data_IF_303543057924
#
_entry.id   IF_303543057924
#
_cell.length_a   1.000
_cell.length_b   1.000
_cell.length_c   1.000
_cell.angle_alpha   90.00
_cell.angle_beta   90.00
_cell.angle_gamma   90.00
#
_symmetry.space_group_name_H-M   'P 1'
#
loop_
_entity.id
_entity.type
_entity.pdbx_description
1 polymer ?
#
# COMPACT_ATOMS: atom_id res chain seq x y z
N UNK A 1 -12.90 -12.74 -19.12
CA UNK A 1 -14.06 -13.51 -18.20
C UNK A 1 -14.51 -12.82 -17.12
N UNK A 2 -15.67 -12.65 -16.58
CA UNK A 2 -15.91 -12.34 -15.25
C UNK A 2 -16.33 -13.35 -14.19
N UNK A 3 -15.80 -13.30 -12.89
CA UNK A 3 -15.73 -14.47 -11.86
C UNK A 3 -15.75 -13.87 -10.34
N UNK A 4 -17.38 -14.16 -10.07
CA UNK A 4 -17.45 -13.79 -8.47
C UNK A 4 -17.87 -14.38 -7.60
N UNK A 5 -17.51 -14.58 -6.47
CA UNK A 5 -17.12 -15.31 -5.21
C UNK A 5 -18.20 -14.84 -4.59
N UNK A 6 -18.43 -13.61 -3.94
CA UNK A 6 -19.70 -12.89 -3.67
C UNK A 6 -21.06 -12.57 -4.75
N UNK A 7 -20.90 -12.56 -5.11
CA UNK A 7 -22.11 -12.79 -6.23
C UNK A 7 -21.76 -13.70 -7.55
N UNK A 8 -22.16 -15.17 -7.54
CA UNK A 8 -21.80 -15.87 -8.38
C UNK A 8 -23.22 -15.72 -9.55
N UNK A 9 -24.49 -15.23 -9.29
CA UNK A 9 -25.29 -14.81 -10.24
C UNK A 9 -24.46 -13.68 -11.50
N UNK A 10 -23.50 -12.90 -11.06
CA UNK A 10 -22.79 -12.22 -12.17
C UNK A 10 -21.66 -12.64 -12.94
N UNK A 11 -21.33 -14.11 -12.25
CA UNK A 11 -20.44 -14.56 -13.21
C UNK A 11 -20.48 -14.60 -15.22
N UNK A 12 -19.83 -13.93 -15.97
CA UNK A 12 -20.27 -14.13 -17.31
C UNK A 12 -18.53 -14.94 -17.96
N UNK A 13 -18.73 -15.83 -19.17
CA UNK A 13 -17.95 -16.04 -20.20
C UNK A 13 -17.95 -17.79 -19.54
N UNK A 14 -16.58 -18.05 -19.27
CA UNK A 14 -16.48 -19.65 -18.97
C UNK A 14 -16.88 -19.91 -17.74
N UNK A 15 -17.21 -18.99 -16.69
CA UNK A 15 -17.84 -19.33 -15.43
C UNK A 15 -19.22 -18.88 -15.09
N UNK A 16 -19.93 -18.70 -16.44
CA UNK A 16 -21.25 -18.54 -16.43
C UNK A 16 -22.25 -19.76 -15.83
N UNK A 17 -22.68 -19.65 -15.02
CA UNK A 17 -23.38 -20.61 -14.21
C UNK A 17 -22.75 -21.47 -13.26
N UNK A 18 -21.45 -21.24 -13.07
CA UNK A 18 -21.02 -21.68 -11.93
C UNK A 18 -20.70 -21.36 -10.53
N UNK A 19 -21.10 -21.58 -9.16
CA UNK A 19 -21.90 -21.85 -8.54
C UNK A 19 -20.52 -22.31 -7.20
N UNK A 20 -19.55 -21.28 -7.24
CA UNK A 20 -18.28 -21.53 -6.11
C UNK A 20 -18.90 -21.09 -4.84
N UNK A 21 -19.41 -22.06 -4.34
CA UNK A 21 -19.70 -22.03 -3.10
C UNK A 21 -18.44 -22.93 -1.70
N UNK A 22 -17.80 -21.90 -1.11
CA UNK A 22 -16.35 -22.56 -0.32
C UNK A 22 -15.20 -22.88 -1.09
N UNK A 23 -14.94 -21.78 -2.34
CA UNK A 23 -13.87 -22.00 -3.33
C UNK A 23 -13.10 -21.15 -2.40
N UNK A 24 -12.36 -21.22 -2.43
CA UNK A 24 -11.14 -20.49 -1.66
C UNK A 24 -9.96 -19.91 -3.05
N UNK A 25 -10.25 -20.85 -4.15
CA UNK A 25 -9.72 -20.69 -5.18
C UNK A 25 -9.66 -19.98 -6.21
N UNK A 26 -9.44 -18.89 -6.99
CA UNK A 26 -10.18 -18.48 -8.21
C UNK A 26 -9.00 -18.58 -9.56
N UNK A 27 -9.40 -19.08 -10.03
CA UNK A 27 -8.04 -19.10 -11.27
C UNK A 27 -8.60 -18.28 -12.60
N UNK A 28 -7.95 -17.39 -13.41
CA UNK A 28 -8.37 -17.04 -14.44
C UNK A 28 -7.98 -17.77 -15.92
N UNK A 29 -7.59 -17.07 -16.58
CA UNK A 29 -7.24 -17.42 -18.26
C UNK A 29 -6.26 -16.62 -18.85
N UNK A 30 -5.87 -17.33 -19.98
CA UNK A 30 -5.02 -16.13 -21.03
C UNK A 30 -5.45 -15.01 -21.47
N UNK A 31 -6.53 -14.05 -20.83
CA UNK A 31 -6.85 -13.47 -21.29
C UNK A 31 -7.89 -11.93 -19.66
N UNK A 32 -7.77 -10.95 -20.33
CA UNK A 32 -8.20 -10.37 -19.10
C UNK A 32 -9.55 -10.82 -18.66
N UNK A 33 -9.24 -10.31 -17.37
CA UNK A 33 -10.31 -11.24 -16.43
C UNK A 33 -10.65 -10.32 -15.52
N UNK A 34 -12.12 -10.31 -14.21
CA UNK A 34 -11.98 -9.57 -13.52
C UNK A 34 -12.38 -11.15 -12.51
N UNK A 35 -11.58 -11.01 -11.15
CA UNK A 35 -12.02 -11.93 -10.27
C UNK A 35 -12.39 -11.04 -9.20
N UNK A 36 -13.43 -11.94 -8.22
CA UNK A 36 -13.63 -11.12 -6.56
C UNK A 36 -13.54 -12.25 -6.23
N UNK A 37 -13.07 -12.02 -4.94
CA UNK A 37 -13.02 -12.95 -3.46
C UNK A 37 -14.64 -12.47 -2.61
N UNK A 38 -14.88 -12.84 -1.50
CA UNK A 38 -15.40 -12.83 -0.54
C UNK A 38 -15.23 -12.29 0.74
N UNK A 39 -15.93 -11.95 1.86
CA UNK A 39 -15.05 -11.86 3.19
C UNK A 39 -14.70 -12.62 4.10
N UNK A 40 -14.18 -13.68 3.53
CA UNK A 40 -13.24 -14.82 3.87
C UNK A 40 -11.97 -14.35 2.97
N UNK A 41 -10.71 -15.71 3.80
CA UNK A 41 -9.31 -16.12 3.18
C UNK A 41 -10.05 -16.63 1.71
N UNK A 42 -8.96 -15.85 0.80
CA UNK A 42 -8.82 -16.32 -0.86
C UNK A 42 -7.78 -15.75 -1.74
N UNK A 43 -7.66 -17.05 -2.40
CA UNK A 43 -6.61 -17.20 -3.38
C UNK A 43 -7.22 -16.89 -4.73
N UNK A 44 -6.84 -15.54 -5.47
CA UNK A 44 -6.95 -15.15 -6.87
C UNK A 44 -5.83 -15.61 -7.23
N UNK A 45 -5.91 -16.11 -8.61
CA UNK A 45 -4.74 -15.78 -9.86
C UNK A 45 -5.58 -15.68 -11.10
N UNK A 46 -5.17 -14.72 -11.25
CA UNK A 46 -5.63 -13.46 -12.62
C UNK A 46 -4.74 -14.62 -14.17
N UNK A 47 -3.82 -15.32 -14.40
CA UNK A 47 -3.07 -15.88 -15.24
C UNK A 47 -2.60 -15.24 -16.39
N UNK A 48 -2.94 -15.13 -17.87
CA UNK A 48 -2.16 -14.16 -18.05
C UNK A 48 -3.49 -13.11 -18.82
N UNK A 49 -2.99 -12.04 -19.76
CA UNK A 49 -3.95 -10.58 -19.70
C UNK A 49 -3.43 -9.64 -18.70
N UNK A 50 -4.52 -8.57 -19.19
CA UNK A 50 -4.44 -7.54 -17.58
C UNK A 50 -5.53 -8.16 -16.83
N UNK A 51 -5.59 -8.44 -15.71
CA UNK A 51 -6.51 -8.82 -15.05
C UNK A 51 -6.38 -7.87 -13.90
N UNK A 52 -8.05 -8.09 -13.11
CA UNK A 52 -8.37 -6.80 -11.93
C UNK A 52 -8.80 -7.87 -11.06
N UNK A 53 -8.35 -8.49 -9.88
CA UNK A 53 -8.47 -9.14 -9.02
C UNK A 53 -8.69 -8.45 -7.36
N UNK A 54 -9.80 -8.69 -7.10
CA UNK A 54 -10.02 -8.13 -5.66
C UNK A 54 -10.99 -9.28 -4.56
N UNK A 55 -9.96 -8.65 -3.63
CA UNK A 55 -9.95 -9.78 -2.73
C UNK A 55 -10.78 -10.00 -1.89
N UNK A 56 -11.40 -8.46 -1.30
CA UNK A 56 -12.41 -7.60 -0.63
C UNK A 56 -12.54 -7.69 0.84
N UNK A 57 -12.02 -9.27 1.35
CA UNK A 57 -12.10 -9.08 3.20
C UNK A 57 -11.77 -10.41 3.58
N UNK A 58 -10.91 -10.36 3.99
CA UNK A 58 -10.06 -11.74 4.70
C UNK A 58 -8.78 -11.52 4.26
N UNK A 59 -7.96 -12.36 4.71
CA UNK A 59 -6.15 -12.84 4.25
C UNK A 59 -5.93 -13.00 3.32
N UNK A 60 -6.07 -12.32 1.94
CA UNK A 60 -6.12 -12.62 0.75
C UNK A 60 -4.98 -12.91 0.13
N UNK A 61 -4.62 -14.11 -0.99
CA UNK A 61 -3.48 -14.13 -1.90
C UNK A 61 -3.80 -13.93 -3.37
N UNK A 62 -3.18 -12.54 -3.91
CA UNK A 62 -3.35 -12.33 -5.26
C UNK A 62 -2.17 -12.88 -6.07
N UNK A 63 -2.31 -13.61 -7.58
CA UNK A 63 -1.68 -13.56 -8.11
C UNK A 63 -1.81 -12.71 -9.57
N UNK A 64 -1.58 -11.89 -10.04
CA UNK A 64 -1.40 -11.42 -11.11
C UNK A 64 -1.26 -12.14 -12.71
N UNK A 65 -0.23 -12.33 -12.69
CA UNK A 65 0.57 -13.56 -13.59
C UNK A 65 1.33 -12.32 -14.51
N UNK A 66 0.93 -13.04 -16.02
CA UNK A 66 1.22 -12.28 -17.16
C UNK A 66 0.40 -10.86 -17.64
N UNK A 67 0.86 -10.00 -16.98
CA UNK A 67 0.72 -8.78 -17.80
C UNK A 67 0.25 -7.59 -17.50
N UNK A 68 -0.39 -6.73 -17.32
CA UNK A 68 -1.05 -5.53 -16.85
C UNK A 68 -1.79 -5.72 -15.44
N UNK A 69 -1.72 -5.75 -14.35
CA UNK A 69 -2.73 -6.37 -13.79
C UNK A 69 -3.14 -5.61 -12.35
N UNK A 70 -3.99 -5.35 -12.15
CA UNK A 70 -4.64 -4.54 -10.95
C UNK A 70 -5.35 -5.81 -9.77
N UNK A 71 -4.71 -5.28 -8.65
CA UNK A 71 -4.86 -6.24 -7.22
C UNK A 71 -5.29 -5.23 -6.02
N UNK A 72 -6.60 -5.47 -5.92
CA UNK A 72 -7.04 -5.24 -4.38
C UNK A 72 -7.06 -6.12 -3.64
N UNK A 73 -6.63 -5.63 -2.34
CA UNK A 73 -6.70 -6.83 -1.20
C UNK A 73 -7.81 -6.40 -0.54
N UNK A 74 -8.22 -5.59 -0.14
CA UNK A 74 -9.17 -5.18 0.47
C UNK A 74 -8.74 -4.83 2.15
N UNK A 75 -9.70 -5.26 2.77
CA UNK A 75 -9.31 -5.72 4.22
C UNK A 75 -8.92 -7.05 4.73
N UNK A 76 -7.93 -6.60 5.40
CA UNK A 76 -7.22 -7.47 6.36
C UNK A 76 -5.79 -7.63 5.89
N UNK A 77 -4.91 -8.66 5.95
CA UNK A 77 -3.74 -8.86 5.28
C UNK A 77 -3.32 -9.35 4.30
N UNK A 78 -2.76 -9.24 3.44
CA UNK A 78 -3.39 -9.09 2.02
C UNK A 78 -2.10 -9.80 1.40
N UNK A 79 -1.73 -10.28 0.59
CA UNK A 79 -0.44 -11.03 0.09
C UNK A 79 -0.34 -11.21 -1.44
N UNK A 80 0.28 -10.76 -1.98
CA UNK A 80 0.46 -10.22 -4.11
C UNK A 80 1.46 -11.73 -4.30
N UNK A 81 1.46 -12.06 -4.93
CA UNK A 81 2.95 -13.17 -4.87
C UNK A 81 2.91 -12.99 -6.64
N UNK A 82 4.35 -12.88 -7.11
CA UNK A 82 5.45 -12.60 -7.86
C UNK A 82 5.71 -13.88 -8.42
N UNK A 83 6.12 -14.05 -9.78
CA UNK A 83 6.70 -15.04 -10.27
C UNK A 83 8.47 -14.97 -10.06
N UNK A 84 8.83 -14.20 -10.46
CA UNK A 84 10.38 -13.66 -9.86
C UNK A 84 10.96 -13.96 -8.88
N UNK A 85 12.34 -13.22 -8.40
CA UNK A 85 13.02 -12.33 -7.34
C UNK A 85 12.79 -10.99 -7.06
N UNK A 86 13.09 -10.90 -5.80
CA UNK A 86 12.81 -9.57 -5.44
C UNK A 86 13.62 -8.56 -6.45
N UNK A 87 14.29 -9.29 -6.89
CA UNK A 87 15.82 -8.52 -7.65
C UNK A 87 15.12 -7.64 -8.86
N UNK A 88 14.40 -8.68 -9.35
CA UNK A 88 13.77 -8.62 -10.54
C UNK A 88 12.73 -7.30 -10.78
N UNK A 89 12.06 -7.17 -9.71
CA UNK A 89 11.34 -6.19 -9.74
C UNK A 89 11.60 -4.95 -8.86
N UNK A 90 11.00 -3.86 -9.45
CA UNK A 90 11.01 -2.62 -8.82
C UNK A 90 9.58 -2.20 -8.38
N UNK A 91 9.19 -1.79 -7.34
CA UNK A 91 8.17 -1.41 -6.54
C UNK A 91 8.00 0.47 -5.90
N UNK A 92 7.23 1.17 -6.44
CA UNK A 92 7.15 2.25 -6.43
C UNK A 92 5.75 2.86 -5.88
N UNK A 93 5.99 3.36 -4.36
CA UNK A 93 4.41 3.81 -3.90
C UNK A 93 4.11 5.08 -4.87
N UNK A 94 3.08 5.26 -4.67
CA UNK A 94 1.89 5.77 -5.64
C UNK A 94 1.51 7.13 -4.76
N UNK A 95 1.57 8.33 -4.97
CA UNK A 95 0.64 9.57 -4.13
C UNK A 95 0.12 9.23 -3.72
N UNK A 96 -1.35 8.04 -4.67
CA UNK A 96 -2.70 7.66 -4.09
C UNK A 96 -2.73 6.55 -3.17
N UNK A 97 -1.38 6.24 -2.74
CA UNK A 97 -0.89 4.84 -1.66
C UNK A 97 -1.61 3.85 -2.39
N UNK A 98 -1.50 3.78 -3.69
CA UNK A 98 -1.19 2.61 -4.72
C UNK A 98 0.22 1.94 -4.47
N UNK A 99 0.46 0.99 -4.90
CA UNK A 99 1.96 0.37 -5.16
C UNK A 99 1.83 -0.04 -6.68
N UNK A 100 2.46 0.50 -7.27
CA UNK A 100 3.34 0.34 -8.90
C UNK A 100 4.43 -0.65 -8.64
N UNK A 101 3.93 -2.43 -9.09
CA UNK A 101 5.31 -3.09 -9.07
C UNK A 101 5.30 -3.06 -10.85
N UNK A 102 6.72 -3.16 -11.12
CA UNK A 102 7.08 -3.27 -12.68
C UNK A 102 8.06 -3.95 -12.39
N UNK A 103 8.26 -5.28 -13.39
CA UNK A 103 8.57 -6.25 -13.70
C UNK A 103 10.28 -5.65 -14.83
N UNK A 104 11.55 -5.71 -14.12
CA UNK A 104 13.03 -5.40 -14.83
C UNK A 104 13.31 -6.41 -15.70
N UNK A 105 12.81 -7.42 -15.99
CA UNK A 105 13.16 -8.56 -16.74
C UNK A 105 13.06 -8.00 -18.22
N UNK A 106 14.04 -8.13 -19.20
CA UNK A 106 13.20 -7.84 -20.64
C UNK A 106 13.00 -8.79 -20.99
N UNK A 107 11.48 -8.69 -21.59
CA UNK A 107 10.67 -10.41 -22.17
C UNK A 107 10.14 -10.45 -20.99
N UNK A 108 10.11 -10.09 -20.20
CA UNK A 108 8.75 -11.17 -19.17
C UNK A 108 7.25 -10.44 -19.19
N UNK A 109 6.57 -11.40 -19.29
CA UNK A 109 4.91 -11.19 -19.92
C UNK A 109 4.49 -10.52 -18.48
N UNK A 110 5.07 -10.78 -17.01
CA UNK A 110 4.61 -10.18 -15.98
C UNK A 110 4.02 -8.74 -16.03
N UNK A 111 4.66 -7.62 -16.97
CA UNK A 111 4.94 -6.31 -16.94
C UNK A 111 4.40 -5.72 -16.01
N UNK A 112 3.56 -4.86 -15.81
CA UNK A 112 3.09 -3.62 -15.49
C UNK A 112 2.30 -3.72 -13.90
N UNK A 113 2.46 -3.95 -13.08
CA UNK A 113 1.03 -4.21 -11.73
C UNK A 113 0.99 -3.21 -11.02
N UNK A 114 -0.51 -2.68 -10.52
CA UNK A 114 -0.61 -1.93 -9.53
C UNK A 114 -1.59 -2.50 -8.35
N UNK A 115 -0.89 -2.08 -7.86
CA UNK A 115 -0.87 -3.37 -6.28
C UNK A 115 -1.85 -2.16 -4.85
N UNK A 116 -3.24 -2.28 -4.45
CA UNK A 116 -3.72 -1.13 -3.65
C UNK A 116 -4.48 -2.40 -2.48
N UNK A 117 -4.15 -1.37 -0.68
CA UNK A 117 -4.47 -2.60 0.32
C UNK A 117 -3.96 -3.51 0.06
N UNK A 118 -2.48 -4.07 -0.15
CA UNK A 118 -1.47 -5.06 -0.12
C UNK A 118 -0.74 -4.55 0.75
N UNK A 119 -0.46 -5.76 2.02
CA UNK A 119 0.82 -5.70 2.90
C UNK A 119 1.91 -6.32 2.68
N UNK A 120 1.82 -7.48 2.05
CA UNK A 120 3.10 -8.62 1.67
C UNK A 120 3.29 -8.46 0.20
N UNK A 121 4.86 -8.76 -0.12
CA UNK A 121 4.89 -9.46 -1.02
C UNK A 121 5.77 -10.62 -1.35
N UNK A 122 5.10 -11.57 -2.01
CA UNK A 122 5.99 -12.85 -1.93
C UNK A 122 6.41 -13.11 -3.24
N UNK A 123 7.88 -13.32 -3.56
CA UNK A 123 8.85 -13.55 -4.18
C UNK A 123 9.47 -15.23 -4.18
N UNK A 124 10.06 -15.40 -4.86
CA UNK A 124 10.82 -16.99 -4.76
C UNK A 124 11.80 -16.96 -4.28
N UNK A 125 12.72 -15.45 -3.81
CA UNK A 125 13.52 -14.98 -2.99
C UNK A 125 12.91 -14.98 -1.65
N UNK A 126 11.30 -14.82 -1.23
CA UNK A 126 11.05 -14.67 0.77
C UNK A 126 10.44 -13.56 -0.20
N UNK A 127 9.73 -13.49 1.30
CA UNK A 127 8.46 -11.96 1.50
C UNK A 127 9.26 -10.34 2.00
N UNK A 128 8.68 -10.06 1.54
CA UNK A 128 9.02 -8.44 1.82
C UNK A 128 7.39 -7.71 2.32
N UNK A 129 7.31 -7.15 3.37
CA UNK A 129 6.52 -6.00 3.38
C UNK A 129 6.57 -4.62 3.46
N UNK A 130 5.44 -4.46 2.55
CA UNK A 130 4.82 -3.31 1.90
C UNK A 130 4.10 -2.66 2.86
N UNK A 131 4.82 -2.49 4.21
CA UNK A 131 4.55 -1.92 5.30
C UNK A 131 3.33 -1.36 5.39
N UNK A 132 2.26 -1.92 6.26
CA UNK A 132 0.87 -1.04 6.31
C UNK A 132 1.53 0.43 6.76
N UNK A 133 0.81 1.31 6.43
CA UNK A 133 1.09 2.47 7.00
C UNK A 133 0.09 1.97 8.66
N UNK A 134 1.45 1.69 9.51
CA UNK A 134 1.64 1.98 10.66
C UNK A 134 1.77 3.76 10.54
N UNK A 135 0.75 4.24 11.16
CA UNK A 135 0.92 5.57 11.40
C UNK A 135 1.21 4.81 12.91
N UNK A 136 2.24 5.28 13.02
CA UNK A 136 3.18 5.54 14.17
C UNK A 136 2.60 6.66 14.68
N UNK A 137 1.39 6.00 15.62
CA UNK A 137 1.37 7.15 16.66
C UNK A 137 2.16 6.87 17.83
N UNK A 138 2.91 8.01 17.83
CA UNK A 138 4.01 8.45 18.85
C UNK A 138 2.66 8.54 19.48
N UNK A 139 2.30 7.18 20.45
CA UNK A 139 1.61 7.97 21.90
C UNK A 139 2.61 8.94 22.27
N UNK A 140 2.61 9.80 22.02
CA UNK A 140 2.95 11.09 23.41
C UNK A 140 2.07 11.22 24.59
N UNK A 141 3.32 9.88 25.34
CA UNK A 141 2.81 9.62 27.05
C UNK A 141 2.28 10.55 27.71
N UNK A 142 1.82 10.52 28.00
CA UNK A 142 1.09 10.93 29.39
C UNK A 142 1.28 12.64 29.47
N UNK A 143 0.34 13.45 29.67
CA UNK A 143 0.33 14.51 30.09
C UNK A 143 0.99 14.60 31.52
N UNK A 144 1.93 15.40 32.23
CA UNK A 144 2.27 14.40 33.46
C UNK A 144 1.69 16.12 33.99
N UNK A 145 0.06 15.95 34.56
CA UNK A 145 -0.21 17.09 35.52
C UNK A 145 -0.24 18.22 36.10
N UNK A 146 -0.99 18.54 35.31
CA UNK A 146 -2.19 19.49 36.25
C UNK A 146 -1.28 20.91 36.58
N UNK A 147 -0.63 21.88 35.97
CA UNK A 147 -0.15 22.91 36.82
C UNK A 147 -1.02 24.64 35.99
N UNK A 148 -1.61 25.37 37.26
CA UNK A 148 -2.58 26.46 36.84
C UNK A 148 -2.05 27.72 35.67
N UNK A 149 -3.02 28.01 34.97
CA UNK A 149 -2.65 29.02 34.52
C UNK A 149 -1.80 30.21 34.98
N UNK A 150 -0.93 30.73 35.59
CA UNK A 150 -1.35 32.26 36.18
C UNK A 150 -1.48 33.17 35.37
N UNK A 151 -2.96 33.61 35.62
CA UNK A 151 -3.56 34.75 35.65
C UNK A 151 -2.90 35.96 35.25
N UNK A 152 -2.59 36.90 33.82
CA UNK A 152 -1.87 37.91 34.13
C UNK A 152 -2.24 39.53 35.07
N UNK A 153 -2.07 39.49 36.27
CA UNK A 153 -1.72 40.97 36.53
C UNK A 153 -1.63 40.67 38.21
N UNK A 154 -0.65 40.39 38.67
CA UNK A 154 0.44 41.67 39.40
C UNK A 154 1.99 42.14 39.03
N UNK A 155 2.44 43.01 39.06
CA UNK A 155 3.59 43.91 38.88
C UNK A 155 5.06 43.32 39.23
N UNK A 156 6.29 43.03 38.75
CA UNK A 156 7.17 43.06 39.28
C UNK A 156 7.93 43.45 37.41
N UNK A 157 8.69 44.76 38.07
CA UNK A 157 9.77 45.28 36.80
C UNK A 157 10.85 44.08 36.65
N UNK A 158 11.44 44.33 36.00
CA UNK A 158 12.97 45.00 35.52
C UNK A 158 13.47 44.45 34.23
N UNK A 159 13.85 45.75 33.53
CA UNK A 159 15.19 45.27 32.86
C UNK A 159 15.57 44.24 31.63
N UNK A 160 15.19 44.93 30.10
CA UNK A 160 15.90 44.15 28.94
C UNK A 160 15.65 42.97 28.60
N UNK A 161 14.99 43.00 27.43
CA UNK A 161 15.92 42.02 26.14
C UNK A 161 15.19 43.54 25.03
N UNK A 162 16.01 43.71 23.72
CA UNK A 162 15.35 44.43 22.91
C UNK A 162 14.24 43.68 21.65
N UNK A 163 13.51 44.16 21.68
CA UNK A 163 12.55 43.62 20.13
C UNK A 163 13.11 44.23 19.20
N UNK A 164 13.69 43.38 17.95
CA UNK A 164 13.43 43.66 16.19
C UNK A 164 13.88 42.11 15.76
N UNK A 165 12.96 41.61 15.24
CA UNK A 165 12.47 42.37 13.57
C UNK A 165 12.89 41.19 13.03
N UNK A 166 12.09 40.29 12.48
CA UNK A 166 11.87 39.43 11.21
C UNK A 166 12.74 40.05 9.87
N UNK A 167 13.47 39.12 8.66
CA UNK A 167 14.02 39.11 7.64
C UNK A 167 14.97 37.91 7.19
N UNK A 168 14.37 37.53 5.73
CA UNK A 168 14.80 36.77 4.88
C UNK A 168 16.43 36.34 4.98
N UNK A 169 16.73 35.00 4.38
CA UNK A 169 17.39 34.36 3.76
C UNK A 169 18.55 34.87 3.17
N UNK A 170 19.30 35.12 2.83
CA UNK A 170 20.75 34.90 1.56
C UNK A 170 22.07 34.76 1.87
N UNK A 171 22.77 34.09 1.33
CA UNK A 171 24.10 34.07 1.35
C UNK A 171 25.06 33.37 2.55
N UNK A 172 25.76 32.23 2.30
CA UNK A 172 26.79 32.39 1.64
C UNK A 172 28.00 33.21 2.15
N UNK A 173 29.53 33.16 2.60
CA UNK A 173 30.11 31.80 2.60
C UNK A 173 31.06 31.92 3.42
N UNK A 174 31.66 30.59 3.58
CA UNK A 174 32.98 30.37 4.24
C UNK A 174 33.87 31.82 5.20
N UNK A 175 34.68 31.22 5.77
CA UNK A 175 36.15 31.87 6.33
C UNK A 175 36.13 32.87 7.25
N UNK A 176 36.22 32.22 8.61
CA UNK A 176 37.36 32.39 9.39
C UNK A 176 37.37 31.76 10.51
N UNK A 177 38.17 30.18 10.79
CA UNK A 177 38.86 30.24 11.74
C UNK A 177 39.83 30.79 12.00
N UNK A 178 40.79 31.50 12.28
CA UNK A 178 41.79 32.03 13.21
C UNK A 178 41.81 32.45 14.71
N UNK A 179 42.78 31.92 15.53
CA UNK A 179 43.39 32.64 16.10
C UNK A 179 42.69 34.28 17.20
#
# INVERSE_FOLDING_TARGET
MVASLASPSNNKGDAYLDSYTGIENLTGSNYADTLTGNGSVNSLAGGGGADNLYGNGGNDTLTGGAGADYLNGGSGTDMAVLAGKSTDYSWVKNADGSWTITDLRSGSPDGKDTLVSIELLQFNDGQKTLGTSSTSTVAAAAEPHLDLMPSPSHIEQHAGWPAVHETWLASLDKDFLLV
#
